data_IF_652740773768
#
_entry.id   IF_652740773768
#
_cell.length_a   1.000
_cell.length_b   1.000
_cell.length_c   1.000
_cell.angle_alpha   90.00
_cell.angle_beta   90.00
_cell.angle_gamma   90.00
#
_symmetry.space_group_name_H-M   'P 1'
#
loop_
_entity.id
_entity.type
_entity.pdbx_description
1 polymer ?
#
# COMPACT_ATOMS: atom_id res chain seq x y z
N UNK A 1 37.21 -34.54 -2.82
CA UNK A 1 36.75 -36.37 -2.78
C UNK A 1 35.01 -36.11 -2.53
N UNK A 2 34.11 -36.28 -2.63
CA UNK A 2 32.49 -37.20 -2.34
C UNK A 2 32.04 -36.37 -1.22
N UNK A 3 30.36 -35.98 -1.78
CA UNK A 3 29.78 -36.60 -2.00
C UNK A 3 28.15 -34.90 -1.79
N UNK A 4 28.24 -34.31 -2.86
CA UNK A 4 26.54 -34.58 -3.73
C UNK A 4 25.21 -34.63 -2.38
N UNK A 5 24.63 -34.42 -3.16
CA UNK A 5 23.42 -33.25 -3.95
C UNK A 5 22.16 -33.57 -3.35
N UNK A 6 21.24 -32.66 -3.31
CA UNK A 6 19.43 -32.92 -4.13
C UNK A 6 19.60 -31.78 -4.96
N UNK A 7 19.63 -31.85 -5.81
CA UNK A 7 18.34 -31.98 -7.13
C UNK A 7 17.43 -30.64 -7.07
N UNK A 8 17.99 -30.00 -8.50
CA UNK A 8 17.62 -30.27 -9.28
C UNK A 8 16.13 -29.90 -9.99
N UNK A 9 15.08 -28.71 -9.74
CA UNK A 9 13.60 -28.90 -10.55
C UNK A 9 13.32 -28.56 -11.72
N UNK A 10 13.01 -29.64 -12.69
CA UNK A 10 13.15 -29.28 -14.11
C UNK A 10 11.54 -28.34 -14.57
N UNK A 11 11.10 -27.56 -13.42
CA UNK A 11 9.68 -27.19 -13.35
C UNK A 11 9.60 -25.34 -13.50
N UNK A 12 11.24 -24.76 -13.63
CA UNK A 12 11.19 -23.50 -13.92
C UNK A 12 11.39 -22.93 -15.87
N UNK A 13 9.92 -22.90 -15.94
CA UNK A 13 9.86 -22.41 -17.15
C UNK A 13 10.48 -20.90 -17.12
N UNK A 14 11.13 -20.80 -17.63
CA UNK A 14 12.11 -19.11 -17.67
C UNK A 14 10.84 -18.84 -19.29
N UNK A 15 10.29 -18.08 -18.84
CA UNK A 15 9.60 -17.36 -20.07
C UNK A 15 10.28 -16.07 -20.61
N UNK A 16 10.47 -16.07 -21.75
CA UNK A 16 11.43 -15.31 -22.75
C UNK A 16 10.99 -13.85 -22.70
N UNK A 17 11.97 -13.33 -23.26
CA UNK A 17 12.37 -11.57 -22.74
C UNK A 17 11.10 -10.82 -23.91
N UNK A 18 9.77 -10.03 -23.41
CA UNK A 18 9.32 -9.51 -24.81
C UNK A 18 10.80 -8.36 -24.98
N UNK A 19 11.05 -8.47 -26.38
CA UNK A 19 11.33 -7.02 -27.44
C UNK A 19 10.39 -6.20 -27.45
N UNK A 20 9.97 -4.98 -26.52
CA UNK A 20 9.65 -3.67 -27.88
C UNK A 20 9.58 -3.06 -26.00
N UNK A 21 10.74 -2.03 -25.90
CA UNK A 21 10.54 -0.50 -25.45
C UNK A 21 10.18 -0.47 -24.61
N UNK A 22 10.68 -1.02 -23.07
CA UNK A 22 10.55 -0.74 -22.07
C UNK A 22 11.58 0.42 -21.59
N UNK A 23 10.20 1.40 -20.81
CA UNK A 23 11.05 2.40 -19.89
C UNK A 23 12.16 2.38 -19.36
N UNK A 24 13.32 2.44 -19.42
CA UNK A 24 14.63 1.93 -18.39
C UNK A 24 14.47 3.11 -17.18
N UNK A 25 14.42 1.97 -16.01
CA UNK A 25 14.56 2.64 -14.81
C UNK A 25 15.71 2.61 -14.27
N UNK A 26 16.67 3.59 -14.90
CA UNK A 26 18.07 3.76 -15.01
C UNK A 26 18.71 4.22 -13.95
N UNK A 27 19.22 3.67 -13.06
CA UNK A 27 20.10 3.17 -11.71
C UNK A 27 20.75 2.57 -11.33
N UNK A 28 21.73 1.80 -11.48
CA UNK A 28 22.22 0.69 -11.28
C UNK A 28 22.14 0.04 -9.63
N UNK A 29 21.44 -0.61 -10.31
CA UNK A 29 20.86 -2.12 -8.76
C UNK A 29 22.07 -2.91 -8.94
N UNK A 30 22.69 -3.04 -7.82
CA UNK A 30 23.69 -4.18 -7.36
C UNK A 30 22.72 -5.33 -6.95
N UNK A 31 22.59 -6.65 -8.07
CA UNK A 31 22.06 -7.65 -7.59
C UNK A 31 21.16 -8.31 -6.52
N UNK A 32 21.54 -7.53 -5.43
CA UNK A 32 21.54 -8.33 -4.24
C UNK A 32 20.16 -7.86 -3.17
N UNK A 33 20.15 -6.09 -3.33
CA UNK A 33 19.24 -5.25 -3.04
C UNK A 33 17.88 -4.89 -3.59
N UNK A 34 17.34 -6.22 -3.52
CA UNK A 34 15.79 -5.80 -4.39
C UNK A 34 14.71 -5.81 -2.77
N UNK A 35 14.94 -4.53 -1.94
CA UNK A 35 13.93 -4.76 -1.34
C UNK A 35 12.19 -5.08 -1.64
N UNK A 36 11.57 -5.92 -0.82
CA UNK A 36 10.48 -6.68 -0.54
C UNK A 36 9.78 -6.09 0.20
N UNK A 37 8.43 -5.32 -0.33
CA UNK A 37 7.65 -4.60 0.05
C UNK A 37 6.17 -5.10 0.04
N UNK A 38 5.44 -5.08 1.86
CA UNK A 38 3.90 -5.18 1.66
C UNK A 38 3.47 -4.34 2.16
N UNK A 39 2.31 -3.84 0.78
CA UNK A 39 1.00 -2.74 1.19
C UNK A 39 0.29 -3.49 1.80
N UNK A 40 -0.27 -2.91 2.78
CA UNK A 40 -1.43 -3.46 3.65
C UNK A 40 -2.53 -2.13 3.65
N UNK A 41 -3.70 -2.60 3.34
CA UNK A 41 -4.73 -1.76 3.47
C UNK A 41 -5.77 -2.37 4.96
N UNK A 42 -5.92 -1.20 5.85
CA UNK A 42 -6.33 -1.10 7.51
C UNK A 42 -8.00 -0.68 6.95
N UNK A 43 -9.04 -1.28 7.25
CA UNK A 43 -10.21 -0.92 8.25
C UNK A 43 -10.03 -0.43 9.49
N UNK A 44 -10.58 0.98 10.05
CA UNK A 44 -10.30 1.05 11.29
C UNK A 44 -11.63 0.85 12.01
N UNK A 45 -11.16 -0.01 13.32
CA UNK A 45 -13.09 -0.29 14.32
C UNK A 45 -12.97 0.84 15.27
N UNK A 46 -12.49 2.17 14.84
CA UNK A 46 -12.73 3.31 15.73
C UNK A 46 -14.70 3.42 16.08
N UNK A 47 -14.82 3.88 17.10
CA UNK A 47 -16.66 4.33 17.51
C UNK A 47 -16.49 5.93 17.22
N UNK A 48 -15.65 6.52 16.02
CA UNK A 48 -15.79 8.08 15.96
C UNK A 48 -16.89 8.40 14.69
N UNK A 49 -18.21 8.67 14.90
CA UNK A 49 -19.21 8.70 14.50
C UNK A 49 -19.27 8.55 13.03
N UNK A 50 -17.78 9.67 12.29
CA UNK A 50 -17.61 9.31 10.89
C UNK A 50 -16.73 8.20 10.18
N UNK A 51 -15.92 7.44 11.04
CA UNK A 51 -15.69 6.78 10.86
C UNK A 51 -16.75 5.29 10.48
N UNK A 52 -17.20 5.25 12.05
CA UNK A 52 -18.64 3.80 12.20
C UNK A 52 -19.46 3.98 11.43
N UNK A 53 -19.71 5.09 10.34
CA UNK A 53 -20.99 5.67 9.45
C UNK A 53 -20.15 5.27 7.62
N UNK A 54 -18.89 5.12 7.93
CA UNK A 54 -18.44 5.02 6.75
C UNK A 54 -16.96 4.12 6.47
N UNK A 55 -17.32 2.94 7.61
CA UNK A 55 -15.99 2.18 7.39
C UNK A 55 -15.76 1.63 6.47
N UNK A 56 -16.73 1.14 5.72
CA UNK A 56 -16.43 0.40 4.49
C UNK A 56 -15.78 1.09 3.31
N UNK A 57 -15.67 2.42 3.23
CA UNK A 57 -15.05 3.13 2.55
C UNK A 57 -13.72 4.14 2.85
N UNK A 58 -13.75 4.13 4.23
CA UNK A 58 -12.85 4.57 5.10
C UNK A 58 -11.15 3.65 5.05
N UNK A 59 -10.15 4.12 4.53
CA UNK A 59 -9.46 3.20 4.46
C UNK A 59 -8.08 3.54 4.64
N UNK A 60 -7.19 2.82 5.37
CA UNK A 60 -5.90 3.41 5.52
C UNK A 60 -5.17 3.13 4.76
N UNK A 61 -3.93 3.17 3.63
CA UNK A 61 -2.98 2.31 3.17
C UNK A 61 -1.63 2.72 3.81
N UNK A 62 -0.75 1.73 4.11
CA UNK A 62 0.71 1.72 4.13
C UNK A 62 1.48 0.90 3.56
N UNK A 63 2.81 1.38 3.64
CA UNK A 63 3.61 0.08 3.38
C UNK A 63 4.78 -0.25 4.20
N UNK A 64 4.96 -1.20 4.00
CA UNK A 64 5.88 -2.08 5.03
C UNK A 64 7.11 -3.26 4.28
N UNK A 65 8.06 -3.50 5.23
CA UNK A 65 9.69 -4.32 4.57
C UNK A 65 9.04 -5.21 5.80
N UNK A 66 8.86 -5.31 6.62
CA UNK A 66 8.57 -6.45 7.90
C UNK A 66 7.37 -6.79 7.59
N UNK A 67 6.50 -7.86 8.78
CA UNK A 67 5.35 -7.93 9.22
C UNK A 67 4.65 -7.11 9.37
N UNK A 68 2.84 -6.88 8.71
CA UNK A 68 2.08 -5.86 8.44
C UNK A 68 1.52 -6.32 10.32
N UNK A 69 1.36 -7.41 11.07
CA UNK A 69 1.01 -7.50 12.01
C UNK A 69 1.79 -7.04 13.53
N UNK A 70 3.13 -6.93 13.31
CA UNK A 70 4.01 -6.03 14.00
C UNK A 70 4.28 -4.46 13.83
N UNK A 71 3.79 -3.82 12.48
CA UNK A 71 3.60 -2.50 12.18
C UNK A 71 2.11 -2.18 13.12
N UNK A 72 1.03 -2.77 13.09
CA UNK A 72 -0.40 -2.32 13.48
C UNK A 72 -0.52 -2.96 15.01
N UNK A 73 0.52 -3.90 15.47
CA UNK A 73 0.27 -4.44 17.03
C UNK A 73 -0.41 -3.49 18.41
N UNK A 74 0.06 -2.31 18.49
CA UNK A 74 -0.49 -0.99 19.03
C UNK A 74 -1.32 0.35 18.49
N UNK A 75 -1.85 -0.12 17.88
CA UNK A 75 -2.49 0.62 16.65
C UNK A 75 -4.18 1.39 17.76
N UNK A 76 -4.16 0.28 18.65
CA UNK A 76 -5.70 1.26 19.96
C UNK A 76 -5.22 2.24 20.23
N UNK A 77 -3.57 2.39 20.68
CA UNK A 77 -2.93 3.65 21.47
C UNK A 77 -1.88 4.63 20.23
N UNK A 78 -2.15 4.54 19.19
CA UNK A 78 -1.31 5.16 18.31
C UNK A 78 -2.66 6.71 17.25
N UNK A 79 -2.11 7.36 17.47
CA UNK A 79 -3.44 8.17 16.86
C UNK A 79 -3.73 8.42 15.25
N UNK A 80 -1.99 7.62 14.51
CA UNK A 80 -2.09 7.07 13.15
C UNK A 80 -2.98 6.50 12.74
N UNK A 81 -3.36 5.41 14.10
CA UNK A 81 -4.57 4.58 13.86
C UNK A 81 -6.04 5.27 14.39
N UNK A 82 -6.30 5.96 14.61
CA UNK A 82 -7.59 6.64 15.16
C UNK A 82 -7.50 6.47 16.51
N UNK A 83 -7.07 5.99 17.46
CA UNK A 83 -6.86 5.39 18.85
C UNK A 83 -7.85 3.82 18.68
N UNK A 84 -7.71 3.01 17.26
CA UNK A 84 -8.42 2.08 17.75
C UNK A 84 -8.09 0.81 17.42
N UNK A 85 -8.56 -0.10 17.22
CA UNK A 85 -8.16 -1.43 16.58
C UNK A 85 -8.23 -1.70 14.89
N UNK A 86 -7.55 -1.84 14.42
CA UNK A 86 -8.06 -1.85 12.77
C UNK A 86 -7.48 -3.52 12.76
N UNK A 87 -8.14 -3.78 11.42
CA UNK A 87 -8.55 -5.10 10.70
C UNK A 87 -7.99 -4.67 9.32
N UNK A 88 -6.93 -5.79 8.95
CA UNK A 88 -6.27 -6.27 7.63
C UNK A 88 -6.76 -6.03 6.71
N UNK A 89 -7.53 -5.78 5.83
CA UNK A 89 -8.55 -6.52 5.04
C UNK A 89 -8.03 -6.37 3.31
N UNK A 90 -6.45 -5.94 3.03
CA UNK A 90 -5.82 -6.60 1.97
C UNK A 90 -4.46 -6.47 2.34
N UNK A 91 -3.44 -7.02 1.47
CA UNK A 91 -1.99 -6.96 1.53
C UNK A 91 -1.61 -7.22 -0.16
N UNK A 92 -0.69 -6.64 -0.31
CA UNK A 92 -0.06 -6.59 -1.65
C UNK A 92 1.37 -7.14 -1.19
N UNK A 93 2.01 -8.09 -1.66
CA UNK A 93 3.66 -8.25 -1.84
C UNK A 93 4.24 -7.57 -3.36
N UNK A 94 4.92 -6.68 -3.32
CA UNK A 94 5.83 -6.47 -4.32
C UNK A 94 7.64 -6.36 -4.25
N UNK A 95 7.88 -6.96 -5.03
CA UNK A 95 9.70 -7.04 -4.95
C UNK A 95 10.16 -6.10 -5.72
N UNK A 96 10.99 -5.28 -5.87
CA UNK A 96 12.08 -4.02 -6.16
C UNK A 96 10.95 -2.91 -5.97
N UNK A 97 10.64 -2.40 -4.95
CA UNK A 97 10.18 -1.08 -4.73
C UNK A 97 10.96 -0.27 -3.97
N UNK A 98 10.90 0.77 -3.93
CA UNK A 98 11.16 1.74 -3.30
C UNK A 98 9.68 2.23 -2.01
N UNK A 99 10.09 1.92 -1.16
CA UNK A 99 9.10 1.85 -0.09
C UNK A 99 8.45 3.49 0.19
N UNK A 100 9.27 4.30 0.31
CA UNK A 100 8.72 5.71 0.51
C UNK A 100 8.51 6.58 -0.84
N UNK A 101 9.08 5.85 -2.30
CA UNK A 101 7.97 6.50 -3.43
C UNK A 101 6.65 5.54 -3.39
N UNK A 102 6.75 4.66 -2.79
CA UNK A 102 5.58 4.05 -3.27
C UNK A 102 4.32 4.85 -2.01
N UNK A 103 5.05 4.87 -1.03
CA UNK A 103 3.73 5.94 0.31
C UNK A 103 3.63 7.28 -0.44
N UNK A 104 4.52 7.61 -0.78
CA UNK A 104 4.47 9.61 -1.75
C UNK A 104 3.45 9.70 -2.99
N UNK A 105 3.75 8.02 -3.69
CA UNK A 105 2.74 7.69 -4.49
C UNK A 105 0.79 7.60 -4.14
N UNK A 106 1.00 6.95 -3.21
CA UNK A 106 -0.40 6.85 -2.71
C UNK A 106 -1.06 8.03 -2.48
N UNK A 107 -0.01 9.03 -1.38
CA UNK A 107 -0.56 9.96 -1.10
C UNK A 107 -0.82 10.59 -2.01
N UNK A 108 -0.43 10.97 -3.33
CA UNK A 108 -0.66 12.19 -4.16
C UNK A 108 -1.82 11.56 -4.93
N UNK A 109 -1.83 10.23 -5.04
CA UNK A 109 -3.14 9.65 -6.32
C UNK A 109 -4.34 9.87 -5.19
N UNK A 110 -4.43 9.78 -4.18
CA UNK A 110 -5.37 9.81 -3.23
C UNK A 110 -5.65 11.06 -2.26
N UNK A 111 -4.48 12.13 -2.80
CA UNK A 111 -4.89 13.39 -2.03
C UNK A 111 -6.28 13.92 -2.03
N UNK A 112 -7.10 14.29 -2.94
CA UNK A 112 -8.46 14.61 -3.22
C UNK A 112 -9.57 14.00 -2.15
N UNK A 113 -9.27 12.86 -1.72
CA UNK A 113 -10.35 11.57 -0.77
C UNK A 113 -9.42 12.03 0.42
N UNK A 114 -8.32 12.33 0.97
CA UNK A 114 -7.74 12.04 2.54
C UNK A 114 -9.05 12.36 3.26
N UNK A 115 -8.87 11.91 4.25
CA UNK A 115 -9.84 11.85 5.86
C UNK A 115 -9.54 13.07 6.31
N UNK A 116 -10.67 14.05 6.60
CA UNK A 116 -9.73 15.55 7.14
C UNK A 116 -10.86 15.48 8.74
N UNK A 117 -10.15 14.52 9.46
CA UNK A 117 -10.52 14.33 10.83
C UNK A 117 -9.24 14.56 11.45
N UNK A 118 -9.43 15.21 12.47
CA UNK A 118 -8.77 15.70 13.93
C UNK A 118 -9.18 14.99 14.93
N UNK A 119 -9.15 14.07 15.76
CA UNK A 119 -8.67 13.69 17.26
C UNK A 119 -7.89 13.88 17.65
N UNK A 120 -7.86 13.75 19.14
CA UNK A 120 -7.29 14.12 20.71
C UNK A 120 -5.95 13.38 20.51
N UNK A 121 -4.95 13.32 20.63
CA UNK A 121 -4.09 12.14 21.27
C UNK A 121 -4.36 11.79 22.86
N UNK A 122 -3.21 10.82 23.57
CA UNK A 122 -3.95 10.66 24.80
C UNK A 122 -3.40 11.64 25.80
N UNK A 123 -2.46 12.90 25.37
CA UNK A 123 -2.30 14.18 25.94
C UNK A 123 -3.49 15.30 25.94
N UNK A 124 -3.89 15.09 25.02
CA UNK A 124 -5.63 16.55 24.27
C UNK A 124 -4.50 17.17 23.32
N UNK A 125 -3.94 16.77 22.69
CA UNK A 125 -3.41 17.41 21.44
C UNK A 125 -4.19 16.99 20.21
N UNK A 126 -4.11 17.74 19.90
CA UNK A 126 -4.73 17.84 18.16
C UNK A 126 -4.05 17.00 17.27
N UNK A 127 -4.37 15.67 16.71
CA UNK A 127 -3.36 15.16 15.74
C UNK A 127 -4.14 14.89 14.50
N UNK A 128 -3.91 15.03 12.99
CA UNK A 128 -4.65 14.56 12.12
C UNK A 128 -4.04 13.30 11.22
N UNK A 129 -4.26 12.17 11.41
CA UNK A 129 -3.80 11.19 10.58
C UNK A 129 -3.77 11.21 9.13
N UNK A 130 -2.73 11.58 7.91
CA UNK A 130 -2.92 11.63 6.70
C UNK A 130 -3.01 10.42 5.78
N UNK A 131 -2.73 9.51 6.49
CA UNK A 131 -3.23 7.92 6.18
C UNK A 131 -4.50 7.35 5.50
N UNK A 132 -5.07 8.19 5.89
CA UNK A 132 -6.86 7.79 5.92
C UNK A 132 -7.58 8.36 4.64
N UNK A 133 -8.36 7.44 4.19
CA UNK A 133 -8.82 8.04 2.65
C UNK A 133 -10.15 7.75 2.52
N UNK A 134 -10.80 8.01 1.71
CA UNK A 134 -12.36 7.74 1.00
C UNK A 134 -12.26 7.18 0.19
N UNK A 135 -11.30 5.37 -0.29
CA UNK A 135 -11.43 5.30 -1.28
C UNK A 135 -11.72 3.50 -1.06
N UNK A 136 -13.05 3.15 -1.83
CA UNK A 136 -13.31 1.84 -2.03
C UNK A 136 -12.29 1.10 -2.01
N UNK A 137 -12.55 -0.26 -1.51
CA UNK A 137 -11.21 -1.12 -1.63
C UNK A 137 -10.54 -1.66 -3.08
N UNK A 138 -12.16 -2.06 -4.05
CA UNK A 138 -12.04 -2.37 -5.55
C UNK A 138 -10.93 -1.14 -5.98
N UNK A 139 -11.01 0.43 -6.00
CA UNK A 139 -9.92 1.15 -6.39
C UNK A 139 -8.76 0.91 -5.73
N UNK A 140 -8.10 0.59 -4.93
CA UNK A 140 -6.77 0.07 -3.89
C UNK A 140 -6.22 -0.70 -4.81
N UNK A 141 -7.44 -2.42 -5.27
CA UNK A 141 -6.62 -3.25 -6.26
C UNK A 141 -6.74 -2.63 -7.35
N UNK A 142 -7.07 -1.76 -8.33
CA UNK A 142 -6.73 -1.28 -9.61
C UNK A 142 -5.78 -0.08 -9.22
N UNK A 143 -5.62 0.52 -7.98
CA UNK A 143 -4.15 1.35 -8.01
C UNK A 143 -3.33 0.42 -8.04
N UNK A 144 -3.32 -0.23 -7.05
CA UNK A 144 -1.97 -1.69 -6.94
C UNK A 144 -1.72 -2.40 -8.54
N UNK A 145 -2.46 -2.79 -9.72
CA UNK A 145 -2.09 -3.52 -10.76
C UNK A 145 -1.48 -2.39 -11.35
N UNK A 146 -2.30 -1.03 -11.52
CA UNK A 146 -1.90 -0.45 -12.46
C UNK A 146 -0.01 0.24 -12.01
N UNK A 147 0.12 0.27 -10.77
CA UNK A 147 1.41 0.16 -10.14
C UNK A 147 2.24 -0.47 -10.40
N UNK A 148 1.71 -2.04 -10.66
CA UNK A 148 2.88 -3.30 -11.41
C UNK A 148 2.82 -3.04 -12.65
N UNK A 149 1.81 -2.82 -13.43
CA UNK A 149 2.14 -2.95 -15.13
C UNK A 149 2.65 -1.19 -15.34
N UNK A 150 3.22 -0.15 -14.34
CA UNK A 150 3.58 1.08 -14.67
C UNK A 150 2.69 2.00 -15.34
N UNK A 151 1.47 1.66 -15.50
CA UNK A 151 0.09 2.79 -16.23
C UNK A 151 -0.19 3.92 -14.88
N UNK A 152 -0.09 3.86 -14.02
CA UNK A 152 -0.99 4.29 -12.49
C UNK A 152 -0.15 5.71 -12.81
N UNK A 153 0.94 6.17 -13.35
CA UNK A 153 1.10 8.00 -13.90
C UNK A 153 0.01 8.27 -14.92
N UNK A 154 -0.75 7.54 -15.30
CA UNK A 154 -2.06 8.29 -16.39
C UNK A 154 -3.20 8.58 -15.81
N UNK A 155 -3.73 7.83 -14.67
CA UNK A 155 -4.30 7.60 -13.68
C UNK A 155 -4.61 8.92 -12.62
N UNK A 156 -5.51 10.02 -12.27
CA UNK A 156 -5.89 10.33 -10.96
C UNK A 156 -7.15 9.56 -10.28
N UNK A 157 -7.17 9.85 -9.28
CA UNK A 157 -8.22 9.67 -8.52
C UNK A 157 -9.92 10.52 -8.50
N UNK A 158 -11.07 10.00 -9.23
CA UNK A 158 -12.01 10.87 -9.19
C UNK A 158 -12.90 10.44 -7.88
N UNK A 159 -12.49 11.39 -6.57
CA UNK A 159 -13.41 10.95 -5.23
C UNK A 159 -15.23 11.28 -5.85
N UNK A 160 -15.57 11.87 -6.78
CA UNK A 160 -17.29 11.97 -7.07
C UNK A 160 -18.14 10.40 -7.76
N UNK A 161 -17.00 9.80 -8.46
CA UNK A 161 -16.96 8.63 -9.26
C UNK A 161 -16.34 7.62 -8.69
N UNK A 162 -15.54 7.51 -7.45
CA UNK A 162 -14.83 6.63 -6.53
C UNK A 162 -14.44 5.63 -8.06
N UNK A 163 -13.55 6.39 -8.44
CA UNK A 163 -12.91 5.47 -9.83
C UNK A 163 -11.23 6.16 -10.24
N UNK A 164 -10.33 5.22 -10.64
CA UNK A 164 -9.53 6.21 -11.29
C UNK A 164 -10.08 6.54 -12.66
N UNK A 165 -9.23 7.63 -13.31
CA UNK A 165 -9.90 8.14 -14.51
C UNK A 165 -8.52 8.61 -15.07
N UNK A 166 -8.55 8.77 -16.24
CA UNK A 166 -7.65 9.68 -17.47
C UNK A 166 -7.50 11.19 -17.34
N UNK A 167 -6.73 11.78 -17.00
CA UNK A 167 -7.36 13.39 -16.46
C UNK A 167 -7.58 14.14 -17.75
#
# INVERSE_FOLDING_TARGET
SLQRAFYDDPGARRLASPESGQLAFGGDFEADDVESGTIYVLRSLSDHPYVAQHRDLIHKIGVTGGKVETRIANAENEATYLLAKVEVIATYKLAGINRTRMENLFHRLFAPARLDITINDRFGHPVQPEEWFLVPLFVIDEAVARIKDGSITNYVYDPSAAKLVEP
#
